data_IF_813140694294
#
_entry.id   IF_813140694294
#
_cell.length_a   1.000
_cell.length_b   1.000
_cell.length_c   1.000
_cell.angle_alpha   90.00
_cell.angle_beta   90.00
_cell.angle_gamma   90.00
#
_symmetry.space_group_name_H-M   'P 1'
#
loop_
_entity.id
_entity.type
_entity.pdbx_description
1 polymer ?
#
# COMPACT_ATOMS: atom_id res chain seq x y z
N UNK A 1 26.30 34.60 -39.26
CA UNK A 1 25.93 33.49 -38.92
C UNK A 1 25.98 33.00 -37.09
N UNK A 2 25.35 33.66 -36.36
CA UNK A 2 25.76 33.47 -34.95
C UNK A 2 24.23 33.49 -34.46
N UNK A 3 23.60 33.12 -34.81
CA UNK A 3 22.03 33.42 -33.71
C UNK A 3 21.08 31.91 -34.30
N UNK A 4 21.29 31.26 -34.90
CA UNK A 4 21.08 29.63 -34.62
C UNK A 4 20.98 29.02 -33.25
N UNK A 5 22.72 29.21 -32.67
CA UNK A 5 22.60 27.87 -31.58
C UNK A 5 22.07 28.51 -30.07
N UNK A 6 22.12 30.11 -30.65
CA UNK A 6 21.29 30.20 -28.85
C UNK A 6 19.24 30.24 -28.86
N UNK A 7 18.81 29.75 -29.42
CA UNK A 7 17.69 29.44 -29.64
C UNK A 7 17.32 27.90 -29.24
N UNK A 8 18.99 27.06 -30.06
CA UNK A 8 18.07 25.43 -29.72
C UNK A 8 18.82 24.87 -27.90
N UNK A 9 19.70 25.71 -27.28
CA UNK A 9 20.07 25.38 -25.97
C UNK A 9 19.14 25.98 -24.99
N UNK A 10 18.21 27.05 -25.24
CA UNK A 10 17.03 27.50 -24.29
C UNK A 10 16.01 26.42 -24.97
N UNK A 11 15.51 26.23 -26.22
CA UNK A 11 14.89 24.48 -26.06
C UNK A 11 15.00 23.38 -25.92
N UNK A 12 16.38 23.14 -25.44
CA UNK A 12 16.42 21.90 -24.56
C UNK A 12 16.23 21.75 -23.31
N UNK A 13 16.84 22.96 -22.83
CA UNK A 13 16.36 23.47 -21.19
C UNK A 13 15.33 23.54 -20.67
N UNK A 14 14.10 23.81 -21.70
CA UNK A 14 12.80 24.01 -21.51
C UNK A 14 12.48 22.61 -21.78
N UNK A 15 13.01 21.59 -22.92
CA UNK A 15 12.19 20.27 -22.63
C UNK A 15 12.92 19.27 -21.80
N UNK A 16 13.91 19.88 -21.09
CA UNK A 16 14.71 19.42 -19.76
C UNK A 16 13.44 19.73 -18.45
N UNK A 17 13.35 20.68 -18.32
CA UNK A 17 12.69 21.00 -17.07
C UNK A 17 11.04 20.85 -17.31
N UNK A 18 10.42 20.45 -18.53
CA UNK A 18 9.64 19.65 -18.16
C UNK A 18 9.23 18.47 -18.54
N UNK A 19 10.33 17.55 -18.54
CA UNK A 19 10.57 16.19 -18.76
C UNK A 19 10.90 15.90 -16.73
N UNK A 20 11.57 17.23 -16.59
CA UNK A 20 11.88 17.17 -14.42
C UNK A 20 10.27 17.03 -13.99
N UNK A 21 9.45 18.08 -14.53
CA UNK A 21 8.16 18.36 -14.25
C UNK A 21 7.16 17.36 -14.20
N UNK A 22 7.42 16.36 -15.02
CA UNK A 22 6.73 15.07 -15.22
C UNK A 22 6.49 14.16 -14.26
N UNK A 23 8.25 14.19 -14.07
CA UNK A 23 8.55 12.95 -12.62
C UNK A 23 7.93 13.60 -11.77
N UNK A 24 8.36 15.06 -11.12
CA UNK A 24 7.71 15.44 -9.36
C UNK A 24 6.16 15.53 -9.91
N UNK A 25 5.56 16.22 -10.94
CA UNK A 25 4.03 15.81 -10.88
C UNK A 25 3.53 14.20 -10.35
N UNK A 26 3.95 13.34 -11.04
CA UNK A 26 3.60 11.96 -10.56
C UNK A 26 4.42 11.33 -9.42
N UNK A 27 5.16 12.23 -8.76
CA UNK A 27 5.43 11.50 -7.46
C UNK A 27 4.74 12.53 -6.49
N UNK A 28 4.23 13.57 -6.72
CA UNK A 28 2.99 14.31 -6.00
C UNK A 28 2.08 13.13 -6.38
N UNK A 29 1.28 13.54 -7.50
CA UNK A 29 -0.13 12.27 -7.24
C UNK A 29 0.31 11.25 -6.62
N UNK A 30 1.48 9.94 -6.52
CA UNK A 30 1.82 9.11 -5.91
C UNK A 30 1.55 9.47 -4.42
N UNK A 31 2.16 10.59 -3.52
CA UNK A 31 1.97 11.15 -2.88
C UNK A 31 0.91 11.55 -2.29
N UNK A 32 -0.39 11.60 -3.16
CA UNK A 32 -1.79 12.62 -2.79
C UNK A 32 -2.48 11.59 -2.51
N UNK A 33 -2.76 10.05 -3.24
CA UNK A 33 -3.38 9.51 -3.10
C UNK A 33 -3.14 8.24 -1.48
N UNK A 34 -1.38 8.72 -0.99
CA UNK A 34 -1.69 7.95 0.22
C UNK A 34 -2.35 8.46 1.15
N UNK A 35 -2.59 7.32 2.28
CA UNK A 35 -3.55 7.56 3.19
C UNK A 35 -3.09 8.39 4.40
N UNK A 36 -3.35 9.45 4.96
CA UNK A 36 -2.42 10.25 5.87
C UNK A 36 -2.62 9.04 7.01
N UNK A 37 -1.32 9.73 7.71
CA UNK A 37 -0.73 8.65 9.02
C UNK A 37 -1.45 8.84 9.92
N UNK A 38 -2.39 9.36 9.93
CA UNK A 38 -3.56 9.46 11.81
C UNK A 38 -4.23 8.89 11.33
N UNK A 39 -4.90 8.85 9.91
CA UNK A 39 -5.76 8.02 9.40
C UNK A 39 -6.01 6.44 9.58
N UNK A 40 -4.67 5.92 9.63
CA UNK A 40 -4.46 4.90 9.37
C UNK A 40 -5.15 3.49 10.69
N UNK A 41 -4.51 4.83 11.78
CA UNK A 41 -4.68 4.58 13.07
C UNK A 41 -6.17 4.47 13.58
N UNK A 42 -6.87 5.07 12.90
CA UNK A 42 -8.90 5.42 13.14
C UNK A 42 -9.61 3.69 13.13
N UNK A 43 -10.51 3.68 13.69
CA UNK A 43 -11.19 2.58 13.20
C UNK A 43 -13.11 3.08 13.41
N UNK A 44 -13.36 2.92 12.40
CA UNK A 44 -15.28 2.85 12.35
C UNK A 44 -15.80 1.59 12.68
N UNK A 45 -15.86 1.16 13.60
CA UNK A 45 -15.44 -0.25 13.51
C UNK A 45 -15.87 -1.11 15.18
N UNK A 46 -17.18 -1.47 15.25
CA UNK A 46 -17.79 -2.17 17.33
C UNK A 46 -16.99 -3.26 16.92
N UNK A 47 -16.08 -3.94 15.77
CA UNK A 47 -15.79 -5.55 15.91
C UNK A 47 -14.53 -5.37 14.95
N UNK A 48 -13.81 -6.67 15.31
CA UNK A 48 -12.39 -7.06 14.76
C UNK A 48 -12.87 -7.13 13.06
N UNK A 49 -13.36 -7.79 12.77
CA UNK A 49 -13.44 -7.72 11.32
C UNK A 49 -14.13 -6.80 10.48
N UNK A 50 -14.92 -5.58 11.17
CA UNK A 50 -14.87 -4.43 10.51
C UNK A 50 -13.65 -3.37 10.65
N UNK A 51 -12.94 -3.67 11.52
CA UNK A 51 -11.66 -2.63 11.71
C UNK A 51 -10.65 -3.33 10.61
N UNK A 52 -10.33 -4.47 10.72
CA UNK A 52 -9.55 -5.28 9.63
C UNK A 52 -10.03 -5.12 8.16
N UNK A 53 -11.39 -4.94 7.57
CA UNK A 53 -11.77 -5.02 6.94
C UNK A 53 -11.34 -3.71 6.08
N UNK A 54 -11.68 -2.29 6.95
CA UNK A 54 -11.52 -0.89 7.48
C UNK A 54 -10.33 -0.34 7.22
N UNK A 55 -9.29 -1.24 8.06
CA UNK A 55 -7.43 -1.18 7.72
C UNK A 55 -7.29 -1.68 6.18
N UNK A 56 -7.55 -2.73 6.00
CA UNK A 56 -6.90 -3.57 4.63
C UNK A 56 -7.82 -2.36 3.28
N UNK A 57 -8.63 -1.62 3.75
CA UNK A 57 -9.32 -1.07 2.66
C UNK A 57 -8.50 0.15 2.61
N UNK A 58 -7.92 1.07 3.36
CA UNK A 58 -6.96 2.27 3.94
C UNK A 58 -5.60 2.02 3.00
N UNK A 59 -5.42 0.96 3.30
CA UNK A 59 -3.83 0.25 2.84
C UNK A 59 -3.81 0.08 1.51
N UNK A 60 -4.76 0.13 0.78
CA UNK A 60 -4.75 -0.33 -1.05
C UNK A 60 -4.27 0.79 -1.60
N UNK A 61 -3.17 0.86 -2.13
CA UNK A 61 -2.25 2.00 -2.74
C UNK A 61 -2.35 1.62 -4.17
N UNK A 62 -3.01 0.95 -4.79
CA UNK A 62 -2.83 0.52 -6.41
C UNK A 62 -2.66 1.95 -7.25
N UNK A 63 -3.28 2.72 -6.54
CA UNK A 63 -2.88 4.30 -7.63
C UNK A 63 -1.82 4.97 -7.20
N UNK A 64 -1.28 4.79 -6.40
CA UNK A 64 0.01 5.25 -5.95
C UNK A 64 1.18 4.32 -6.63
N UNK A 65 1.28 2.62 -6.61
CA UNK A 65 1.80 2.80 -7.12
C UNK A 65 2.23 2.60 -8.76
N UNK A 66 0.62 2.99 -9.55
CA UNK A 66 0.70 3.27 -10.92
C UNK A 66 1.30 4.90 -10.83
N UNK A 67 1.13 5.64 -9.98
CA UNK A 67 1.48 7.14 -10.60
C UNK A 67 3.57 6.86 -10.36
N UNK A 68 4.06 6.24 -9.06
CA UNK A 68 5.71 5.61 -8.71
C UNK A 68 5.58 4.80 -10.25
N UNK A 69 5.29 4.20 -10.87
CA UNK A 69 5.52 3.56 -12.15
C UNK A 69 5.60 4.46 -13.10
N UNK A 70 4.80 5.58 -13.49
CA UNK A 70 5.16 6.62 -14.40
C UNK A 70 6.17 7.37 -14.02
N UNK A 71 6.38 7.77 -12.94
CA UNK A 71 7.38 8.68 -12.42
C UNK A 71 9.00 7.95 -12.67
N UNK A 72 9.02 6.58 -12.64
CA UNK A 72 10.23 5.98 -13.09
C UNK A 72 10.28 5.47 -14.66
N UNK A 73 8.95 5.75 -15.42
CA UNK A 73 9.18 5.81 -16.37
C UNK A 73 9.84 6.99 -17.29
N UNK A 74 9.17 7.96 -16.83
CA UNK A 74 9.60 9.37 -17.40
C UNK A 74 11.04 10.02 -16.89
N UNK A 75 11.28 9.24 -15.49
CA UNK A 75 12.76 9.67 -14.96
C UNK A 75 13.93 8.27 -15.89
N UNK A 76 13.89 7.16 -16.19
CA UNK A 76 14.21 6.43 -16.93
C UNK A 76 14.77 7.31 -18.78
N UNK A 77 13.29 7.75 -19.55
CA UNK A 77 13.34 8.45 -20.45
C UNK A 77 14.03 10.13 -20.39
N UNK A 78 14.43 10.41 -19.35
CA UNK A 78 14.74 11.87 -19.48
C UNK A 78 16.33 11.75 -18.87
N UNK A 79 16.53 10.71 -18.14
CA UNK A 79 18.37 9.96 -17.98
C UNK A 79 18.54 10.04 -19.03
N UNK A 80 18.23 8.76 -20.10
CA UNK A 80 18.69 8.35 -21.33
C UNK A 80 18.88 9.91 -22.38
N UNK A 81 17.93 10.73 -21.95
CA UNK A 81 18.25 11.96 -23.17
C UNK A 81 18.99 13.17 -22.36
N UNK A 82 19.60 12.61 -21.26
CA UNK A 82 20.32 13.76 -20.82
C UNK A 82 19.38 15.04 -20.63
N UNK A 83 18.65 14.85 -19.91
CA UNK A 83 17.58 15.33 -19.65
C UNK A 83 18.02 16.25 -18.40
N UNK A 84 18.22 15.51 -17.76
CA UNK A 84 18.32 15.92 -15.89
C UNK A 84 19.69 16.31 -15.74
N UNK A 85 20.44 18.08 -15.00
CA UNK A 85 21.57 18.21 -14.49
C UNK A 85 21.92 17.38 -13.21
N UNK A 86 20.60 17.08 -12.65
CA UNK A 86 21.12 16.97 -11.04
C UNK A 86 19.78 15.68 -10.96
N UNK A 87 19.93 14.11 -12.06
CA UNK A 87 19.53 13.16 -11.51
C UNK A 87 19.28 12.41 -10.20
N UNK A 88 20.13 12.89 -9.46
CA UNK A 88 20.50 12.27 -7.92
C UNK A 88 19.30 12.50 -7.31
N UNK A 89 18.45 13.80 -7.14
CA UNK A 89 17.42 13.98 -6.20
C UNK A 89 16.46 13.45 -6.73
N UNK A 90 15.79 12.73 -7.75
CA UNK A 90 14.64 12.89 -8.13
C UNK A 90 14.95 10.81 -8.49
N UNK A 91 15.82 10.51 -8.36
CA UNK A 91 16.43 8.87 -7.79
C UNK A 91 16.31 8.76 -6.44
N UNK A 92 16.77 9.41 -5.63
CA UNK A 92 16.40 9.41 -4.59
C UNK A 92 14.60 9.41 -3.79
N UNK A 93 13.98 10.59 -4.11
CA UNK A 93 12.95 10.46 -4.20
C UNK A 93 11.76 9.19 -4.67
N UNK A 94 12.29 8.47 -5.81
CA UNK A 94 11.95 7.91 -6.22
C UNK A 94 11.96 6.92 -5.48
N UNK A 95 13.40 6.15 -4.87
CA UNK A 95 13.54 5.24 -3.98
C UNK A 95 12.68 5.02 -2.45
N UNK A 96 13.09 6.51 -1.92
CA UNK A 96 12.33 6.43 -0.37
C UNK A 96 10.26 6.48 -1.07
N UNK A 97 9.81 6.84 -1.72
CA UNK A 97 8.85 6.12 -2.46
C UNK A 97 8.44 5.27 -2.76
N UNK A 98 9.31 4.36 -2.97
CA UNK A 98 9.52 3.03 -3.62
C UNK A 98 9.42 2.07 -2.20
N UNK A 99 10.29 2.16 -1.26
CA UNK A 99 10.60 1.16 -0.08
C UNK A 99 9.32 1.99 1.04
N UNK A 100 8.41 2.91 0.77
CA UNK A 100 7.47 3.37 1.54
C UNK A 100 6.22 2.47 0.86
N UNK A 101 5.67 2.40 -0.53
CA UNK A 101 4.77 1.52 -1.02
C UNK A 101 4.62 0.19 -1.08
N UNK A 102 6.30 -0.64 -0.75
CA UNK A 102 6.77 -1.43 -0.48
C UNK A 102 6.08 -2.18 1.06
N UNK A 103 6.41 -1.12 2.07
CA UNK A 103 5.74 -1.18 3.38
C UNK A 103 4.47 -1.19 3.43
N UNK A 104 3.43 -0.54 2.60
CA UNK A 104 2.17 -0.13 2.29
C UNK A 104 1.93 -1.62 2.20
N UNK A 105 1.77 -2.05 1.65
CA UNK A 105 1.93 -3.36 0.23
C UNK A 105 1.94 -4.62 0.87
N UNK A 106 3.03 -4.67 1.94
CA UNK A 106 3.14 -5.71 2.79
C UNK A 106 2.38 -5.81 4.33
N UNK A 107 1.88 -4.60 4.51
CA UNK A 107 0.77 -4.46 5.47
C UNK A 107 -0.47 -4.53 5.30
N UNK A 108 -0.74 -3.87 3.65
CA UNK A 108 -1.91 -4.51 3.71
C UNK A 108 -2.57 -6.57 3.19
N UNK A 109 -1.12 -6.74 3.18
CA UNK A 109 -0.81 -8.33 2.74
C UNK A 109 -1.35 -9.04 3.87
N UNK A 110 -0.16 -8.87 5.10
CA UNK A 110 -0.82 -9.04 6.29
C UNK A 110 -1.73 -8.83 7.18
N UNK A 111 -2.89 -7.91 6.81
CA UNK A 111 -4.11 -7.60 7.37
C UNK A 111 -4.85 -8.60 6.56
N UNK A 112 -5.08 -8.91 5.51
CA UNK A 112 -5.55 -9.53 4.24
C UNK A 112 -5.34 -10.81 4.90
N UNK A 113 -3.93 -11.51 5.45
CA UNK A 113 -4.20 -13.13 5.62
C UNK A 113 -5.00 -12.57 6.95
N UNK A 114 -4.82 -11.89 8.15
CA UNK A 114 -5.70 -12.05 9.31
C UNK A 114 -6.51 -11.81 9.12
N UNK A 115 -7.53 -10.93 8.35
CA UNK A 115 -8.80 -10.79 7.92
C UNK A 115 -9.41 -12.50 7.35
N UNK A 116 -8.56 -13.05 6.91
CA UNK A 116 -9.30 -14.39 6.34
C UNK A 116 -9.08 -15.32 7.39
N UNK A 117 -8.16 -15.36 8.38
CA UNK A 117 -7.97 -16.21 9.78
C UNK A 117 -9.04 -16.37 10.76
N UNK A 118 -9.61 -14.78 10.84
CA UNK A 118 -10.25 -14.82 11.86
C UNK A 118 -11.66 -15.37 12.37
N UNK A 119 -11.94 -15.34 11.02
CA UNK A 119 -13.22 -16.50 10.85
C UNK A 119 -13.28 -17.71 10.75
N UNK A 120 -12.25 -18.49 10.51
CA UNK A 120 -11.51 -20.10 11.05
C UNK A 120 -11.49 -20.23 12.25
N UNK A 121 -10.83 -19.12 12.49
CA UNK A 121 -10.56 -19.26 14.51
C UNK A 121 -11.92 -19.44 15.38
N UNK A 122 -12.49 -18.62 14.67
CA UNK A 122 -13.65 -18.13 15.35
C UNK A 122 -14.66 -19.52 15.18
N UNK A 123 -14.79 -20.07 14.00
CA UNK A 123 -15.28 -21.50 13.82
C UNK A 123 -14.57 -22.93 14.67
N UNK A 124 -13.22 -22.72 14.60
CA UNK A 124 -12.61 -23.68 15.55
C UNK A 124 -12.85 -23.71 16.94
N UNK A 125 -12.81 -22.69 17.43
CA UNK A 125 -13.37 -21.92 18.71
C UNK A 125 -15.02 -22.74 19.34
N UNK A 126 -15.50 -22.69 18.72
CA UNK A 126 -17.13 -22.79 18.63
C UNK A 126 -17.51 -24.21 18.63
N UNK A 127 -16.72 -25.21 17.45
CA UNK A 127 -16.64 -26.29 17.60
C UNK A 127 -16.38 -26.99 18.48
N UNK A 128 -15.07 -26.49 18.99
CA UNK A 128 -14.46 -26.89 20.47
C UNK A 128 -15.19 -27.01 21.96
N UNK A 129 -15.87 -25.58 21.43
CA UNK A 129 -16.90 -25.78 22.70
C UNK A 129 -17.99 -26.22 22.90
N UNK A 130 -18.89 -26.76 21.37
CA UNK A 130 -19.78 -27.35 21.43
C UNK A 130 -18.89 -29.48 21.77
N UNK A 131 -18.48 -29.40 21.37
CA UNK A 131 -17.56 -30.69 21.89
C UNK A 131 -17.44 -30.96 22.89
N UNK A 132 -17.10 -29.68 23.91
CA UNK A 132 -17.02 -29.85 25.64
C UNK A 132 -17.97 -29.78 25.98
N UNK A 133 -19.02 -29.05 25.29
CA UNK A 133 -20.47 -29.13 25.67
C UNK A 133 -21.62 -30.90 26.16
N UNK A 134 -21.11 -31.32 24.82
CA UNK A 134 -21.67 -32.52 24.30
C UNK A 134 -21.01 -33.82 25.26
N UNK A 135 -19.43 -33.71 25.46
CA UNK A 135 -18.81 -34.10 26.65
C UNK A 135 -19.36 -34.63 28.02
N UNK A 136 -20.27 -33.30 28.33
CA UNK A 136 -20.45 -32.97 30.13
C UNK A 136 -21.84 -33.37 30.14
N UNK A 137 -22.60 -33.23 28.81
CA UNK A 137 -23.99 -33.52 28.83
C UNK A 137 -24.08 -35.11 28.80
N UNK A 138 -22.74 -35.86 28.04
CA UNK A 138 -23.24 -37.35 27.84
C UNK A 138 -22.45 -38.21 29.94
N UNK A 139 -21.53 -37.01 30.34
CA UNK A 139 -21.26 -37.34 31.88
C UNK A 139 -22.20 -36.89 32.58
N UNK A 140 -22.96 -36.04 32.39
CA UNK A 140 -23.96 -36.13 33.19
C UNK A 140 -25.38 -37.11 33.32
N UNK A 141 -25.56 -37.23 31.72
CA UNK A 141 -26.72 -38.54 31.94
C UNK A 141 -26.11 -40.11 32.16
N UNK A 142 -24.96 -40.22 32.19
CA UNK A 142 -24.18 -41.78 32.41
C UNK A 142 -24.35 -41.67 34.16
N UNK A 143 -24.07 -40.31 34.81
CA UNK A 143 -24.19 -40.25 36.37
C UNK A 143 -25.80 -40.17 36.94
N UNK A 144 -26.42 -39.89 36.09
CA UNK A 144 -28.30 -40.02 36.24
C UNK A 144 -28.50 -41.72 36.13
N UNK A 145 -27.73 -42.62 35.23
CA UNK A 145 -28.75 -43.62 35.00
C UNK A 145 -27.71 -44.71 35.87
N UNK A 146 -26.72 -43.98 36.87
CA UNK A 146 -26.42 -45.17 37.77
C UNK A 146 -26.92 -45.00 39.15
N UNK A 147 -27.43 -43.79 39.43
CA UNK A 147 -28.53 -43.64 40.69
C UNK A 147 -30.02 -44.21 40.59
#
# INVERSE_FOLDING_TARGET
MSQATLGDDELFGEAAAEMRADVEEHLDEARAVLPDADDVWNADADNVLGVLNGLRSSLNVEDASEHLRQAKKWFVIGKRAEAFDDPEDLEEAIADLEELLEMVEDAHELVGELTNTMPQLRGALADAAEAAGEEAEAEEEEEEEEE
#
